data_IF_701331635133
#
_entry.id   IF_701331635133
#
_cell.length_a   1.000
_cell.length_b   1.000
_cell.length_c   1.000
_cell.angle_alpha   90.00
_cell.angle_beta   90.00
_cell.angle_gamma   90.00
#
_symmetry.space_group_name_H-M   'P 1'
#
loop_
_entity.id
_entity.type
_entity.pdbx_description
1 polymer ?
#
# COMPACT_ATOMS: atom_id res chain seq x y z
N UNK A 1 19.82 -25.39 26.16
CA UNK A 1 20.08 -23.73 25.39
C UNK A 1 19.01 -23.63 24.50
N UNK A 2 18.00 -23.07 24.60
CA UNK A 2 16.72 -22.57 23.51
C UNK A 2 17.42 -21.43 23.13
N UNK A 3 17.55 -21.78 21.44
CA UNK A 3 17.61 -20.51 20.47
C UNK A 3 17.73 -19.04 20.51
N UNK A 4 18.92 -18.55 20.22
CA UNK A 4 19.42 -17.23 19.96
C UNK A 4 18.99 -16.85 18.53
N UNK A 5 17.91 -16.68 18.03
CA UNK A 5 16.97 -15.61 17.04
C UNK A 5 15.64 -14.56 18.11
N UNK A 6 16.25 -13.76 18.14
CA UNK A 6 14.88 -12.61 18.47
C UNK A 6 13.81 -12.26 17.55
N UNK A 7 14.81 -12.21 15.85
CA UNK A 7 13.50 -11.78 14.86
C UNK A 7 14.33 -12.00 13.34
N UNK A 8 13.43 -12.50 12.42
CA UNK A 8 14.02 -11.82 11.21
C UNK A 8 13.37 -11.51 10.03
N UNK A 9 13.03 -10.29 10.66
CA UNK A 9 12.39 -9.46 9.43
C UNK A 9 12.77 -9.14 8.46
N UNK A 10 12.49 -9.70 7.27
CA UNK A 10 12.56 -9.11 5.91
C UNK A 10 12.50 -7.69 5.47
N UNK A 11 13.79 -6.92 5.45
CA UNK A 11 14.45 -5.68 5.06
C UNK A 11 13.19 -5.12 3.77
N UNK A 12 12.78 -4.42 3.54
CA UNK A 12 12.05 -4.10 2.20
C UNK A 12 13.54 -2.93 1.55
N UNK A 13 13.35 -2.85 0.23
CA UNK A 13 14.27 -2.02 -0.19
C UNK A 13 14.35 -0.33 0.04
N UNK A 14 15.78 -0.15 -0.14
CA UNK A 14 15.57 1.20 1.21
C UNK A 14 14.87 2.45 -0.41
N UNK A 15 14.83 3.41 0.29
CA UNK A 15 14.09 4.46 -0.65
C UNK A 15 15.11 5.39 -0.85
N UNK A 16 14.80 6.04 -2.20
CA UNK A 16 15.97 7.05 -2.65
C UNK A 16 15.96 8.30 -1.62
N UNK A 17 14.63 8.42 -1.11
CA UNK A 17 14.34 10.03 -0.33
C UNK A 17 15.01 9.57 0.97
N UNK A 18 15.35 8.73 1.59
CA UNK A 18 16.35 8.22 2.45
C UNK A 18 17.37 9.00 2.22
N UNK A 19 18.08 8.40 1.31
CA UNK A 19 19.57 8.39 0.77
C UNK A 19 19.97 9.74 0.50
N UNK A 20 19.07 10.38 -0.40
CA UNK A 20 19.04 12.07 -0.32
C UNK A 20 19.15 13.26 0.50
N UNK A 21 18.56 12.43 1.84
CA UNK A 21 18.87 13.15 3.17
C UNK A 21 19.54 12.73 3.76
N UNK A 22 20.32 11.68 3.61
CA UNK A 22 21.60 11.51 4.16
C UNK A 22 23.05 12.42 3.61
N UNK A 23 22.80 12.06 2.29
CA UNK A 23 23.88 13.01 1.49
C UNK A 23 23.49 14.97 1.25
N UNK A 24 22.35 15.11 2.06
CA UNK A 24 22.29 16.48 1.89
C UNK A 24 22.71 16.64 3.00
N UNK A 25 22.92 15.65 4.80
CA UNK A 25 23.23 16.28 5.69
C UNK A 25 24.71 16.19 6.16
N UNK A 26 25.17 15.36 5.15
CA UNK A 26 26.49 15.01 5.74
C UNK A 26 27.47 15.80 4.71
N UNK A 27 27.62 17.01 5.74
CA UNK A 27 29.18 17.93 5.03
C UNK A 27 30.05 17.40 5.45
N UNK A 28 30.38 16.19 5.83
CA UNK A 28 31.86 15.78 6.31
C UNK A 28 31.75 14.53 5.75
N UNK A 29 32.84 14.69 4.80
CA UNK A 29 33.58 13.51 4.44
C UNK A 29 33.43 12.74 3.33
N UNK A 30 33.17 12.65 2.12
CA UNK A 30 33.95 11.94 0.89
C UNK A 30 33.58 10.65 0.87
N UNK A 31 32.66 9.92 0.33
CA UNK A 31 31.83 8.80 -0.78
C UNK A 31 31.54 9.21 -2.08
N UNK A 32 32.38 8.49 -3.44
CA UNK A 32 31.17 9.02 -4.80
C UNK A 32 29.86 8.73 -4.32
N UNK A 33 29.46 9.09 -5.14
CA UNK A 33 27.84 8.52 -5.18
C UNK A 33 27.83 7.35 -6.15
N UNK A 34 27.72 6.07 -5.57
CA UNK A 34 27.28 5.20 -6.26
C UNK A 34 26.38 5.48 -7.55
N UNK A 35 26.24 4.60 -8.66
CA UNK A 35 25.51 4.86 -9.76
C UNK A 35 24.07 4.93 -9.02
N UNK A 36 23.16 6.14 -8.87
CA UNK A 36 21.62 5.83 -8.56
C UNK A 36 20.74 5.25 -9.66
N UNK A 37 20.60 4.47 -8.88
CA UNK A 37 19.25 3.57 -9.61
C UNK A 37 18.13 5.05 -10.16
N UNK A 38 17.49 4.82 -11.36
CA UNK A 38 16.40 5.81 -11.79
C UNK A 38 15.87 5.82 -10.78
N UNK A 39 15.28 6.88 -10.68
CA UNK A 39 13.98 7.20 -9.51
C UNK A 39 12.50 6.92 -9.64
N UNK A 40 12.56 6.47 -11.05
CA UNK A 40 11.30 5.22 -11.49
C UNK A 40 11.08 4.08 -10.96
N UNK A 41 12.45 3.27 -10.24
CA UNK A 41 12.48 2.10 -9.87
C UNK A 41 11.89 1.95 -8.39
N UNK A 42 11.43 2.87 -7.48
CA UNK A 42 11.03 2.43 -6.63
C UNK A 42 9.93 2.08 -6.03
N UNK A 43 9.57 1.09 -5.77
CA UNK A 43 8.31 0.06 -6.01
C UNK A 43 7.29 0.28 -4.50
N UNK A 44 7.90 1.08 -3.80
CA UNK A 44 7.23 1.62 -2.60
C UNK A 44 6.67 3.28 -2.97
N UNK A 45 7.42 3.93 -3.57
CA UNK A 45 6.71 5.20 -4.35
C UNK A 45 5.31 4.94 -5.17
N UNK A 46 5.23 4.34 -6.00
CA UNK A 46 4.36 4.05 -6.83
C UNK A 46 3.30 3.23 -5.87
N UNK A 47 3.36 2.33 -5.18
CA UNK A 47 2.72 2.23 -4.14
C UNK A 47 1.68 2.71 -3.44
N UNK A 48 2.75 3.98 -2.46
CA UNK A 48 2.23 5.43 -1.44
C UNK A 48 0.92 5.56 -2.84
N UNK A 49 1.33 6.28 -3.54
CA UNK A 49 1.09 7.11 -4.76
C UNK A 49 -0.28 6.56 -5.65
N UNK A 50 -0.20 5.49 -5.84
CA UNK A 50 -1.35 4.39 -6.48
C UNK A 50 -2.46 4.21 -5.54
N UNK A 51 -2.06 3.89 -4.18
CA UNK A 51 -3.10 2.57 -3.07
C UNK A 51 -3.37 3.56 -2.22
N UNK A 52 -2.88 4.85 -1.51
CA UNK A 52 -2.64 5.50 -0.27
C UNK A 52 -4.66 6.56 -1.09
N UNK A 53 -4.90 6.47 -2.37
CA UNK A 53 -6.04 7.53 -2.45
C UNK A 53 -7.03 6.44 -2.57
N UNK A 54 -8.04 6.74 -1.34
CA UNK A 54 -9.21 6.06 -1.52
C UNK A 54 -10.20 6.32 -2.85
N UNK A 55 -9.95 6.83 -3.15
CA UNK A 55 -10.95 7.46 -4.33
C UNK A 55 -10.74 6.53 -5.87
N UNK A 56 -9.62 5.47 -5.96
CA UNK A 56 -9.21 5.24 -7.38
C UNK A 56 -9.47 3.12 -6.94
N UNK A 57 -9.52 2.43 -7.62
CA UNK A 57 -9.84 1.06 -7.68
C UNK A 57 -8.13 0.76 -7.09
N UNK A 58 -8.48 -0.50 -6.27
CA UNK A 58 -7.58 -1.06 -5.41
C UNK A 58 -6.65 -1.97 -6.61
N UNK A 59 -4.94 -1.39 -7.23
CA UNK A 59 -4.36 -1.68 -7.78
C UNK A 59 -3.69 -3.18 -7.50
N UNK A 60 -4.47 -4.34 -7.75
CA UNK A 60 -4.26 -5.29 -6.72
C UNK A 60 -2.63 -6.01 -7.49
N UNK A 61 -2.71 -6.22 -8.97
CA UNK A 61 -1.36 -6.30 -9.69
C UNK A 61 -0.28 -5.49 -8.74
N UNK A 62 0.06 -4.14 -8.10
CA UNK A 62 0.72 -3.84 -7.80
C UNK A 62 1.41 -4.48 -6.51
N UNK A 63 -0.27 -4.66 -5.47
CA UNK A 63 0.19 -5.29 -4.29
C UNK A 63 0.80 -6.63 -4.35
N UNK A 64 0.50 -7.48 -5.27
CA UNK A 64 0.72 -8.96 -5.43
C UNK A 64 2.39 -8.72 -5.74
N UNK A 65 2.60 -7.89 -6.81
CA UNK A 65 4.11 -7.44 -7.05
C UNK A 65 5.01 -7.26 -6.24
N UNK A 66 4.71 -6.62 -4.94
CA UNK A 66 5.59 -6.32 -3.64
C UNK A 66 5.33 -6.78 -2.75
N UNK A 67 4.11 -7.56 -1.98
CA UNK A 67 3.73 -8.35 -0.84
C UNK A 67 3.73 -9.84 -1.16
N UNK A 68 3.27 -10.18 -2.58
CA UNK A 68 3.13 -11.36 -3.01
C UNK A 68 1.92 -11.63 -2.76
N UNK A 69 1.30 -13.22 -3.32
CA UNK A 69 -0.09 -13.20 -3.43
C UNK A 69 -0.78 -13.43 -2.39
N UNK A 70 -0.35 -13.98 -1.22
CA UNK A 70 -1.48 -14.32 0.20
C UNK A 70 -1.72 -12.92 0.54
N UNK A 71 -0.92 -11.88 0.44
CA UNK A 71 -1.41 -10.80 0.92
C UNK A 71 -2.06 -9.98 -0.05
N UNK A 72 -2.05 -9.86 -1.45
CA UNK A 72 -2.81 -9.53 -2.61
C UNK A 72 -4.13 -10.43 -2.50
N UNK A 73 -4.02 -11.77 -2.28
CA UNK A 73 -5.36 -12.18 -2.28
C UNK A 73 -6.65 -11.92 -0.93
N UNK A 74 -5.94 -11.76 0.33
CA UNK A 74 -6.67 -10.96 1.20
C UNK A 74 -7.63 -9.62 0.76
N UNK A 75 -6.26 -8.28 0.46
CA UNK A 75 -6.97 -6.86 0.09
C UNK A 75 -7.93 -7.78 -1.46
N UNK A 76 -8.05 -8.33 -2.33
CA UNK A 76 -8.84 -8.61 -3.17
C UNK A 76 -10.34 -9.59 -2.69
N UNK A 77 -10.47 -10.21 -1.57
CA UNK A 77 -11.19 -10.31 -0.75
C UNK A 77 -11.80 -9.67 0.03
N UNK A 78 -11.15 -8.51 0.62
CA UNK A 78 -11.95 -7.33 1.39
C UNK A 78 -12.37 -6.45 0.68
N UNK A 79 -12.13 -6.47 -0.50
CA UNK A 79 -12.45 -5.60 -1.71
C UNK A 79 -13.49 -6.07 -2.25
N UNK A 80 -13.75 -7.10 -2.65
CA UNK A 80 -15.08 -7.87 -2.72
C UNK A 80 -16.21 -8.17 -2.04
N UNK A 81 -15.99 -8.20 -1.06
CA UNK A 81 -17.13 -7.67 0.48
C UNK A 81 -17.58 -6.55 0.12
N UNK A 82 -16.63 -5.25 0.01
CA UNK A 82 -17.24 -3.58 0.30
C UNK A 82 -17.97 -3.66 -1.16
N UNK A 83 -17.73 -3.98 -1.88
CA UNK A 83 -18.75 -3.57 -3.55
C UNK A 83 -20.20 -4.79 -3.24
N UNK A 84 -19.73 -5.51 -1.98
CA UNK A 84 -20.85 -6.39 -2.30
C UNK A 84 -21.91 -5.50 -1.89
N UNK A 85 -21.47 -5.21 -0.42
CA UNK A 85 -22.53 -4.35 0.52
C UNK A 85 -22.97 -3.27 0.18
N UNK A 86 -22.40 -2.12 -1.54
CA UNK A 86 -23.15 -1.53 -1.59
C UNK A 86 -24.47 -1.56 -2.01
N UNK A 87 -24.92 -2.87 -2.73
CA UNK A 87 -26.12 -3.59 -3.03
C UNK A 87 -27.13 -3.11 -1.76
N UNK A 88 -26.79 -3.75 -0.59
CA UNK A 88 -27.67 -4.02 0.20
C UNK A 88 -28.29 -2.53 0.80
N UNK A 89 -27.05 -1.84 0.76
CA UNK A 89 -27.01 -0.05 0.98
C UNK A 89 -28.27 0.19 0.60
N UNK A 90 -27.96 0.36 -0.81
CA UNK A 90 -28.65 0.82 -1.89
C UNK A 90 -30.16 0.63 -1.49
N UNK A 91 -30.26 -0.88 -1.38
CA UNK A 91 -31.51 -1.15 -1.21
C UNK A 91 -32.34 -0.85 0.55
N UNK A 92 -31.42 -0.78 1.17
CA UNK A 92 -32.18 -0.54 2.62
C UNK A 92 -32.19 0.91 2.67
N UNK A 93 -31.61 1.83 2.11
CA UNK A 93 -31.69 3.43 1.85
C UNK A 93 -33.29 3.54 1.01
N UNK A 94 -33.53 2.49 -0.12
CA UNK A 94 -34.36 2.59 -0.98
C UNK A 94 -35.80 2.46 0.39
N UNK A 95 -36.20 1.08 0.60
CA UNK A 95 -36.93 1.20 1.38
C UNK A 95 -36.85 1.89 2.64
N UNK A 96 -35.91 2.08 3.33
CA UNK A 96 -36.17 3.25 4.17
C UNK A 96 -37.12 4.80 3.99
N UNK A 97 -36.21 5.03 2.41
CA UNK A 97 -36.83 6.91 2.33
C UNK A 97 -38.64 6.13 1.49
N UNK A 98 -39.05 4.93 1.20
CA UNK A 98 -40.31 4.65 1.11
C UNK A 98 -41.26 4.61 2.25
N UNK A 99 -40.92 4.12 3.06
CA UNK A 99 -41.52 4.04 4.84
C UNK A 99 -41.24 5.77 5.40
N UNK A 100 -40.72 6.28 4.73
CA UNK A 100 -40.49 8.00 5.41
C UNK A 100 -41.80 8.65 4.60
N UNK A 101 -42.05 8.45 3.47
CA UNK A 101 -42.64 9.03 2.46
C UNK A 101 -44.31 8.24 2.60
N UNK A 102 -44.46 7.30 2.78
CA UNK A 102 -45.62 6.82 2.77
C UNK A 102 -46.50 6.91 4.50
N UNK A 103 -45.63 7.34 5.47
CA UNK A 103 -45.98 7.70 6.87
C UNK A 103 -45.73 9.46 7.18
#
# INVERSE_FOLDING_TARGET
MRKTYTDSIVLHDDSIKCREKEDSQSDHFLSPPGPQPPLDEDPRRLLDETWSKVTKFQPLWHIRNYFGEKIAFYFAWTGMLITTLWIPTVFGIAVFIYGLYER
#
